data_IF_469371897309
#
_entry.id   IF_469371897309
#
_cell.length_a   1.000
_cell.length_b   1.000
_cell.length_c   1.000
_cell.angle_alpha   90.00
_cell.angle_beta   90.00
_cell.angle_gamma   90.00
#
_symmetry.space_group_name_H-M   'P 1'
#
loop_
_entity.id
_entity.type
_entity.pdbx_description
1 polymer ?
#
# COMPACT_ATOMS: atom_id res chain seq x y z
N UNK A 1 -77.01 -7.31 -44.36
CA UNK A 1 -76.76 -8.28 -43.89
C UNK A 1 -75.81 -7.81 -42.33
N UNK A 2 -76.52 -8.48 -41.41
CA UNK A 2 -76.19 -7.74 -40.26
C UNK A 2 -74.73 -8.42 -39.83
N UNK A 3 -74.71 -7.35 -38.47
CA UNK A 3 -73.40 -7.44 -38.18
C UNK A 3 -73.12 -6.37 -37.15
N UNK A 4 -73.60 -5.86 -35.90
CA UNK A 4 -73.05 -6.45 -34.65
C UNK A 4 -72.48 -5.77 -33.98
N UNK A 5 -72.95 -5.47 -32.55
CA UNK A 5 -72.57 -4.72 -31.49
C UNK A 5 -71.17 -5.43 -31.11
N UNK A 6 -70.35 -4.41 -30.31
CA UNK A 6 -69.73 -5.18 -29.29
C UNK A 6 -68.81 -4.04 -28.65
N UNK A 7 -69.48 -3.37 -27.69
CA UNK A 7 -68.92 -2.83 -26.46
C UNK A 7 -67.62 -3.37 -25.69
N UNK A 8 -66.32 -3.00 -25.71
CA UNK A 8 -65.32 -3.80 -25.33
C UNK A 8 -65.01 -2.24 -24.15
N UNK A 9 -65.83 -1.99 -22.91
CA UNK A 9 -65.34 -1.10 -21.49
C UNK A 9 -63.58 -1.36 -21.40
N UNK A 10 -63.08 -0.34 -21.02
CA UNK A 10 -61.42 -0.52 -20.75
C UNK A 10 -61.21 -1.03 -19.41
N UNK A 11 -61.35 -2.18 -18.82
CA UNK A 11 -61.32 -2.37 -17.60
C UNK A 11 -59.62 -1.94 -16.95
N UNK A 12 -58.91 -1.10 -16.35
CA UNK A 12 -57.41 -1.06 -16.05
C UNK A 12 -57.42 -1.84 -15.00
N UNK A 13 -56.69 -2.73 -14.92
CA UNK A 13 -56.14 -3.12 -13.95
C UNK A 13 -54.65 -3.72 -13.90
N UNK A 14 -53.72 -2.99 -13.33
CA UNK A 14 -52.39 -2.89 -12.42
C UNK A 14 -51.62 -4.15 -12.94
N UNK A 15 -51.02 -4.03 -13.85
CA UNK A 15 -49.15 -4.74 -13.97
C UNK A 15 -48.39 -4.59 -12.55
N UNK A 16 -48.67 -5.05 -12.18
CA UNK A 16 -47.47 -5.47 -10.93
C UNK A 16 -46.29 -5.09 -11.55
N UNK A 17 -45.59 -3.94 -11.39
CA UNK A 17 -44.43 -3.50 -11.56
C UNK A 17 -43.18 -4.56 -10.45
N UNK A 18 -42.71 -5.77 -10.98
CA UNK A 18 -41.65 -6.18 -9.93
C UNK A 18 -39.93 -5.18 -10.71
N UNK A 19 -40.57 -4.19 -9.99
CA UNK A 19 -39.27 -3.32 -10.15
C UNK A 19 -37.98 -4.11 -9.05
N UNK A 20 -38.01 -5.66 -9.31
CA UNK A 20 -37.07 -6.06 -8.17
C UNK A 20 -35.56 -5.19 -8.10
N UNK A 21 -35.88 -4.33 -7.21
CA UNK A 21 -34.75 -3.66 -6.75
C UNK A 21 -33.79 -3.87 -5.29
N UNK A 22 -33.31 -5.55 -5.64
CA UNK A 22 -32.14 -6.00 -5.29
C UNK A 22 -30.88 -5.43 -5.90
N UNK A 23 -30.28 -4.98 -4.22
CA UNK A 23 -28.88 -4.38 -4.56
C UNK A 23 -28.07 -5.48 -4.93
N UNK A 24 -27.86 -5.74 -6.20
CA UNK A 24 -27.67 -7.09 -6.44
C UNK A 24 -25.79 -6.89 -6.64
N UNK A 25 -25.02 -7.78 -5.41
CA UNK A 25 -23.94 -8.01 -5.76
C UNK A 25 -23.15 -8.14 -6.57
N UNK A 26 -22.11 -7.16 -7.16
CA UNK A 26 -21.56 -7.75 -8.02
C UNK A 26 -21.05 -9.32 -8.50
N UNK A 27 -20.83 -10.01 -9.63
CA UNK A 27 -20.35 -11.13 -10.29
C UNK A 27 -19.37 -11.41 -9.05
N UNK A 28 -18.11 -10.44 -8.82
CA UNK A 28 -17.36 -10.92 -7.74
C UNK A 28 -17.46 -10.93 -6.62
N UNK A 29 -18.33 -9.91 -5.83
CA UNK A 29 -19.03 -10.15 -4.51
C UNK A 29 -19.44 -11.48 -4.39
N UNK A 30 -19.98 -11.98 -5.09
CA UNK A 30 -20.93 -13.03 -5.21
C UNK A 30 -20.18 -14.34 -5.07
N UNK A 31 -18.96 -14.58 -5.70
CA UNK A 31 -17.61 -15.32 -5.75
C UNK A 31 -17.15 -15.32 -4.77
N UNK A 32 -16.49 -14.51 -3.84
CA UNK A 32 -15.87 -13.95 -2.62
C UNK A 32 -16.66 -14.30 -1.27
N UNK A 33 -18.25 -14.59 -1.40
CA UNK A 33 -19.17 -14.56 -0.93
C UNK A 33 -19.22 -16.27 -0.30
N UNK A 34 -19.93 -16.80 -1.61
CA UNK A 34 -19.83 -18.45 -1.75
C UNK A 34 -18.23 -19.07 -1.49
N UNK A 35 -17.37 -18.52 -2.05
CA UNK A 35 -15.98 -18.90 -0.92
C UNK A 35 -16.15 -19.19 -0.01
N UNK A 36 -15.83 -17.67 0.63
CA UNK A 36 -15.65 -17.81 2.35
C UNK A 36 -16.77 -18.51 2.83
N UNK A 37 -17.85 -18.40 2.39
CA UNK A 37 -18.91 -19.67 2.85
C UNK A 37 -19.16 -20.68 2.87
N UNK A 38 -18.32 -21.81 2.35
CA UNK A 38 -17.72 -22.49 1.59
C UNK A 38 -16.70 -23.11 2.50
N UNK A 39 -15.97 -22.40 2.61
CA UNK A 39 -14.45 -22.49 3.37
C UNK A 39 -14.98 -22.49 5.25
N UNK A 40 -15.75 -21.83 5.30
CA UNK A 40 -16.28 -22.01 6.72
C UNK A 40 -16.87 -23.22 7.05
N UNK A 41 -18.26 -22.84 6.03
CA UNK A 41 -18.66 -24.83 6.11
C UNK A 41 -17.75 -25.52 6.61
N UNK A 42 -16.68 -25.97 6.13
CA UNK A 42 -16.02 -26.76 5.65
C UNK A 42 -14.80 -26.63 7.23
N UNK A 43 -14.87 -25.87 7.84
CA UNK A 43 -14.08 -25.45 9.19
C UNK A 43 -12.62 -25.03 8.94
N UNK A 44 -12.43 -24.86 7.47
CA UNK A 44 -11.37 -23.94 7.05
C UNK A 44 -10.75 -22.91 7.43
N UNK A 45 -12.04 -22.41 7.43
CA UNK A 45 -11.26 -20.83 7.80
C UNK A 45 -12.38 -20.85 9.21
N UNK A 46 -12.05 -19.94 10.21
CA UNK A 46 -12.46 -19.16 11.21
C UNK A 46 -13.04 -17.49 11.16
N UNK A 47 -14.49 -17.76 10.87
CA UNK A 47 -14.31 -16.08 10.30
C UNK A 47 -14.24 -14.87 11.60
N UNK A 48 -13.94 -15.18 12.53
CA UNK A 48 -13.13 -14.27 13.92
C UNK A 48 -11.59 -13.92 13.51
N UNK A 49 -11.14 -15.08 13.25
CA UNK A 49 -9.61 -14.80 12.63
C UNK A 49 -9.48 -13.89 11.54
N UNK A 50 -10.29 -14.45 10.69
CA UNK A 50 -10.68 -13.62 9.42
C UNK A 50 -11.11 -12.26 9.84
N UNK A 51 -11.56 -11.79 10.38
CA UNK A 51 -12.06 -10.46 11.14
C UNK A 51 -10.81 -9.71 11.64
N UNK A 52 -10.09 -10.75 12.39
CA UNK A 52 -9.15 -10.04 13.32
C UNK A 52 -7.90 -9.73 12.03
N UNK A 53 -7.74 -10.68 11.19
CA UNK A 53 -6.70 -10.41 10.05
C UNK A 53 -7.05 -8.72 9.59
N UNK A 54 -8.32 -8.33 8.87
CA UNK A 54 -8.71 -7.55 8.58
C UNK A 54 -8.81 -6.30 9.20
N UNK A 55 -8.71 -6.27 10.49
CA UNK A 55 -8.60 -4.94 11.60
C UNK A 55 -7.43 -4.81 11.54
N UNK A 56 -6.49 -5.89 11.95
CA UNK A 56 -4.66 -5.37 11.79
C UNK A 56 -4.25 -5.17 10.53
N UNK A 57 -4.53 -4.78 9.74
CA UNK A 57 -3.80 -4.22 8.34
C UNK A 57 -4.91 -3.08 8.02
N UNK A 58 -6.31 -2.78 8.85
CA UNK A 58 -6.59 -1.70 8.48
C UNK A 58 -6.42 -0.63 9.62
N UNK A 59 -5.94 -0.83 10.67
CA UNK A 59 -6.17 -0.07 11.77
C UNK A 59 -4.70 0.29 12.13
N UNK A 60 -3.83 -1.30 12.32
CA UNK A 60 -3.16 -1.19 13.27
C UNK A 60 -1.40 -1.16 12.65
N UNK A 61 -1.36 -1.64 11.55
CA UNK A 61 0.03 -1.78 10.64
C UNK A 61 -0.34 -1.13 9.62
N UNK A 62 0.83 0.28 9.30
CA UNK A 62 0.72 1.00 8.00
C UNK A 62 1.94 1.64 7.97
N UNK A 63 1.71 2.77 7.35
CA UNK A 63 3.16 3.30 6.90
C UNK A 63 4.04 3.98 8.20
N UNK A 64 2.93 4.43 9.10
CA UNK A 64 3.46 5.16 10.08
C UNK A 64 4.51 4.28 11.30
N UNK A 65 4.51 2.87 11.21
CA UNK A 65 5.65 2.08 11.66
C UNK A 65 6.65 2.38 10.89
N UNK A 66 6.72 2.37 9.74
CA UNK A 66 8.14 2.72 9.26
C UNK A 66 8.45 4.32 9.11
N UNK A 67 7.32 5.65 9.56
CA UNK A 67 8.12 6.84 9.51
C UNK A 67 8.99 6.56 10.77
N UNK A 68 8.59 6.17 12.16
CA UNK A 68 8.87 6.42 13.16
C UNK A 68 10.40 5.53 13.11
N UNK A 69 11.05 4.16 12.46
CA UNK A 69 12.00 3.74 12.29
C UNK A 69 12.91 4.70 11.23
N UNK A 70 12.82 5.16 10.50
CA UNK A 70 13.02 6.62 9.76
C UNK A 70 13.12 7.51 10.74
N UNK A 71 12.48 8.23 11.35
CA UNK A 71 12.19 9.48 12.13
C UNK A 71 13.67 8.91 13.17
N UNK A 72 13.68 7.88 13.87
CA UNK A 72 14.68 7.45 14.63
C UNK A 72 16.04 7.40 14.24
N UNK A 73 16.20 6.66 12.85
CA UNK A 73 17.33 6.87 12.45
C UNK A 73 17.87 8.11 11.66
N UNK A 74 17.26 9.11 12.11
CA UNK A 74 17.46 10.25 11.64
C UNK A 74 18.09 10.84 12.73
N UNK A 75 17.49 10.50 13.91
CA UNK A 75 17.30 10.93 15.51
C UNK A 75 19.06 10.44 16.32
N UNK A 76 18.88 9.53 15.64
CA UNK A 76 19.74 8.46 16.52
C UNK A 76 20.85 7.98 15.77
N UNK A 77 22.07 8.30 15.66
CA UNK A 77 23.08 7.60 14.81
C UNK A 77 23.30 6.28 15.26
N UNK A 78 23.58 5.97 16.61
CA UNK A 78 23.94 4.42 16.79
C UNK A 78 22.60 3.74 16.17
N UNK A 79 20.93 3.57 16.34
CA UNK A 79 19.95 3.74 15.53
C UNK A 79 20.24 3.02 14.15
N UNK A 80 20.88 4.46 13.50
CA UNK A 80 20.98 4.84 11.93
C UNK A 80 21.67 3.05 11.80
N UNK A 81 23.25 3.44 12.34
CA UNK A 81 24.25 2.72 12.05
C UNK A 81 24.04 0.94 12.09
N UNK A 82 23.05 0.57 12.78
CA UNK A 82 22.61 -0.52 13.24
C UNK A 82 21.14 -1.14 12.48
N UNK A 83 20.88 -0.25 11.78
CA UNK A 83 19.31 -0.25 10.82
C UNK A 83 19.76 -0.54 9.74
N UNK A 84 21.39 -0.01 9.30
CA UNK A 84 22.07 -0.11 7.68
C UNK A 84 22.42 -1.82 8.20
N UNK A 85 23.20 -2.44 9.17
CA UNK A 85 23.55 -3.59 9.32
C UNK A 85 22.83 -4.82 9.51
N UNK A 86 21.77 -4.83 10.31
CA UNK A 86 20.63 -5.55 10.43
C UNK A 86 19.16 -4.94 10.92
N UNK A 87 18.79 -4.46 9.33
CA UNK A 87 17.68 -3.55 9.23
C UNK A 87 16.52 -4.47 10.12
N UNK A 88 16.62 -5.84 10.14
CA UNK A 88 15.38 -6.99 10.64
C UNK A 88 15.33 -6.76 12.05
N UNK A 89 16.83 -7.07 12.74
CA UNK A 89 16.40 -6.55 14.02
C UNK A 89 16.19 -5.55 14.82
N UNK A 90 16.91 -4.22 14.12
CA UNK A 90 16.29 -2.54 14.51
C UNK A 90 15.07 -2.20 14.64
N UNK A 91 14.52 -2.90 13.32
CA UNK A 91 12.98 -2.64 13.24
C UNK A 91 12.30 -3.57 14.13
N UNK A 92 12.28 -4.96 14.55
CA UNK A 92 11.68 -5.64 15.48
C UNK A 92 12.31 -4.61 16.82
N UNK A 93 13.28 -3.92 17.66
CA UNK A 93 13.31 -3.57 18.67
C UNK A 93 12.24 -2.49 18.61
N UNK A 94 11.63 -1.73 17.68
CA UNK A 94 10.19 -1.06 17.88
C UNK A 94 9.24 -2.09 17.76
N UNK A 95 9.09 -2.99 18.25
CA UNK A 95 8.04 -4.08 17.92
C UNK A 95 7.58 -3.98 16.99
N UNK A 96 8.06 -3.86 15.32
CA UNK A 96 7.69 -4.09 14.35
C UNK A 96 8.28 -5.68 13.63
N UNK A 97 6.83 -6.29 13.85
CA UNK A 97 7.75 -8.11 13.26
C UNK A 97 6.36 -8.39 12.90
N UNK A 98 7.26 -9.33 11.95
CA UNK A 98 5.60 -9.91 11.63
C UNK A 98 5.70 -10.31 10.08
N UNK A 99 4.20 -11.09 9.16
CA UNK A 99 4.26 -11.24 8.02
C UNK A 99 4.97 -10.09 6.74
N UNK A 100 5.66 -10.44 6.05
CA UNK A 100 6.39 -9.78 5.19
C UNK A 100 6.92 -8.83 5.24
N UNK A 101 7.96 -9.09 6.40
CA UNK A 101 8.89 -8.36 7.21
C UNK A 101 10.19 -8.95 7.84
N UNK A 102 9.93 -10.45 7.67
CA UNK A 102 10.75 -11.65 8.29
C UNK A 102 12.49 -11.61 7.80
N UNK A 103 12.66 -10.89 6.35
CA UNK A 103 13.89 -10.46 6.19
C UNK A 103 14.14 -9.15 5.61
N UNK A 104 13.86 -8.35 6.51
CA UNK A 104 14.62 -6.42 6.10
C UNK A 104 15.94 -6.25 5.82
N UNK A 105 15.67 -5.17 4.48
CA UNK A 105 16.84 -4.68 4.55
C UNK A 105 16.52 -3.04 4.41
N UNK A 106 17.44 -2.20 4.87
CA UNK A 106 16.86 -0.58 4.85
C UNK A 106 18.62 -0.67 3.91
N UNK A 107 17.57 0.68 2.58
CA UNK A 107 18.60 1.01 1.59
C UNK A 107 18.81 2.71 1.63
N UNK A 108 19.77 3.41 2.11
CA UNK A 108 19.72 5.02 2.01
C UNK A 108 19.89 5.40 1.06
N UNK A 109 19.11 6.14 0.93
CA UNK A 109 19.55 7.72 0.22
C UNK A 109 20.03 8.54 0.51
N UNK A 110 21.22 8.58 -0.16
CA UNK A 110 22.28 9.84 -0.13
C UNK A 110 22.52 11.05 -1.01
N UNK A 111 23.00 12.30 -1.10
CA UNK A 111 23.39 13.28 -1.83
C UNK A 111 23.43 12.91 -3.77
N UNK A 112 23.79 11.80 -3.21
CA UNK A 112 25.13 10.83 -4.93
C UNK A 112 23.84 9.92 -5.30
N UNK A 113 23.16 8.73 -4.32
CA UNK A 113 22.01 7.65 -4.36
C UNK A 113 20.61 7.77 -4.16
N UNK A 114 19.40 7.59 -5.01
CA UNK A 114 18.28 7.54 -4.56
C UNK A 114 17.95 6.35 -4.49
N UNK A 115 17.44 5.38 -3.83
CA UNK A 115 16.87 3.96 -3.85
C UNK A 115 15.05 4.19 -4.27
N UNK A 116 14.72 2.93 -5.23
CA UNK A 116 13.25 2.79 -5.49
C UNK A 116 13.15 1.36 -5.22
N UNK A 117 12.37 0.53 -4.78
CA UNK A 117 11.82 -0.61 -4.91
C UNK A 117 11.01 -0.86 -5.22
N UNK A 118 10.73 -1.85 -5.99
CA UNK A 118 9.59 -2.48 -6.78
C UNK A 118 9.47 -4.45 -6.71
N UNK A 119 8.41 -4.91 -6.97
CA UNK A 119 8.21 -6.33 -7.00
C UNK A 119 7.89 -6.46 -8.64
N UNK A 120 8.51 -6.75 -9.63
CA UNK A 120 8.39 -6.88 -10.95
C UNK A 120 7.09 -8.40 -10.73
N UNK A 121 7.36 -8.89 -10.66
CA UNK A 121 6.95 -10.39 -10.72
C UNK A 121 5.44 -10.93 -9.83
N UNK A 122 4.92 -9.60 -8.80
CA UNK A 122 3.81 -9.45 -8.16
C UNK A 122 3.46 -8.01 -7.42
N UNK A 123 3.83 -8.38 -6.08
CA UNK A 123 3.90 -6.96 -5.00
C UNK A 123 4.41 -7.62 -4.11
N UNK A 124 5.67 -8.10 -3.86
CA UNK A 124 6.09 -8.44 -2.33
C UNK A 124 6.63 -6.78 -1.81
N UNK A 125 6.24 -6.82 -0.43
CA UNK A 125 6.48 -5.19 0.07
C UNK A 125 6.78 -5.64 1.97
N UNK A 126 7.13 -4.49 2.20
CA UNK A 126 7.49 -5.10 3.75
C UNK A 126 6.57 -4.55 4.43
N UNK A 127 5.45 -5.48 4.97
CA UNK A 127 3.99 -5.06 5.25
C UNK A 127 4.39 -4.76 7.32
N UNK A 128 5.10 -5.02 7.96
CA UNK A 128 5.16 -5.15 8.97
C UNK A 128 5.70 -3.46 8.92
N UNK A 129 6.54 -2.66 8.35
CA UNK A 129 6.56 -1.02 8.39
C UNK A 129 5.69 -0.06 7.34
N UNK A 130 5.29 -0.96 6.16
CA UNK A 130 4.51 -0.13 5.67
C UNK A 130 3.02 -0.15 5.54
N UNK A 131 2.77 -1.46 5.69
CA UNK A 131 1.39 -1.93 5.75
C UNK A 131 1.08 -3.03 4.25
N UNK A 132 -0.25 -2.84 3.42
CA UNK A 132 -0.69 -3.80 2.52
C UNK A 132 0.20 -2.61 1.09
N UNK A 133 0.72 -3.28 0.57
CA UNK A 133 0.72 -2.34 -0.91
C UNK A 133 -0.24 -1.21 -1.79
N UNK A 134 -0.17 -0.25 -2.15
CA UNK A 134 -0.75 0.81 -2.79
C UNK A 134 -1.25 -0.09 -3.95
N UNK A 135 -2.35 0.22 -4.38
CA UNK A 135 -2.83 -0.74 -5.49
C UNK A 135 -1.45 0.00 -6.75
N UNK A 136 -1.32 1.29 -7.07
CA UNK A 136 -0.19 1.86 -8.27
C UNK A 136 1.14 0.55 -8.18
N UNK A 137 1.48 0.48 -6.63
CA UNK A 137 2.40 -0.85 -6.66
C UNK A 137 2.06 -1.89 -7.16
N UNK A 138 0.92 -2.26 -6.93
CA UNK A 138 1.04 -3.44 -7.54
C UNK A 138 0.54 -3.99 -9.18
N UNK A 139 0.32 -2.42 -9.69
CA UNK A 139 0.30 -2.30 -10.83
C UNK A 139 0.71 -2.77 -12.33
N UNK A 140 0.71 -3.35 -13.26
CA UNK A 140 1.65 -3.11 -14.87
C UNK A 140 2.06 -2.23 -14.83
N UNK A 141 1.83 -0.89 -14.84
CA UNK A 141 2.25 0.03 -14.94
C UNK A 141 3.77 0.58 -14.73
N UNK A 142 4.05 0.47 -13.28
CA UNK A 142 4.80 0.85 -12.05
C UNK A 142 5.74 -0.86 -12.33
N UNK A 143 5.41 -2.08 -12.25
CA UNK A 143 6.32 -2.90 -12.44
C UNK A 143 6.72 -3.26 -13.46
N UNK A 144 6.54 -3.26 -14.49
CA UNK A 144 7.07 -3.32 -15.95
C UNK A 144 8.60 -1.87 -16.35
N UNK A 145 7.81 -0.83 -15.58
CA UNK A 145 8.95 0.54 -15.93
C UNK A 145 9.59 0.81 -14.85
N UNK A 146 9.29 0.84 -13.30
CA UNK A 146 9.91 0.71 -12.79
C UNK A 146 11.59 0.37 -12.66
N UNK A 147 11.75 -0.49 -13.74
CA UNK A 147 13.00 -1.27 -14.03
C UNK A 147 13.89 -1.52 -15.23
N UNK A 148 12.93 -0.31 -16.28
CA UNK A 148 13.60 0.16 -17.63
C UNK A 148 13.73 1.37 -17.46
N UNK A 149 12.17 2.18 -17.14
CA UNK A 149 12.44 3.68 -17.40
C UNK A 149 11.94 4.52 -15.75
N UNK A 150 12.91 3.80 -14.72
CA UNK A 150 12.67 4.43 -13.37
C UNK A 150 12.40 6.36 -13.50
N UNK A 151 13.25 6.49 -13.63
CA UNK A 151 13.46 8.05 -14.11
C UNK A 151 11.75 8.68 -14.82
N UNK A 152 11.53 7.78 -15.70
CA UNK A 152 10.55 8.30 -16.15
C UNK A 152 9.02 8.04 -15.46
N UNK A 153 9.79 6.67 -14.45
CA UNK A 153 8.53 6.53 -13.42
C UNK A 153 8.39 7.46 -12.11
N UNK A 154 9.59 8.06 -12.15
CA UNK A 154 9.87 9.17 -10.47
C UNK A 154 9.10 10.46 -11.03
N UNK A 155 9.08 10.70 -12.35
CA UNK A 155 8.72 11.97 -12.89
C UNK A 155 7.37 11.70 -13.11
N UNK A 156 6.53 11.35 -12.93
CA UNK A 156 4.86 10.79 -13.01
C UNK A 156 4.62 10.93 -11.66
N UNK A 157 5.38 10.76 -10.42
CA UNK A 157 4.92 10.85 -8.97
C UNK A 157 5.64 12.39 -8.73
N UNK A 158 5.92 13.45 -9.68
CA UNK A 158 6.58 14.89 -9.51
C UNK A 158 7.77 14.72 -8.78
N UNK A 159 8.63 13.68 -8.90
CA UNK A 159 9.88 13.47 -8.18
C UNK A 159 10.91 13.42 -9.70
N UNK A 160 11.81 14.62 -10.18
CA UNK A 160 12.57 15.02 -10.55
C UNK A 160 14.24 14.86 -9.98
N UNK A 161 14.89 13.58 -10.67
CA UNK A 161 16.23 13.63 -9.93
C UNK A 161 17.30 14.24 -10.91
N UNK A 162 18.29 14.66 -10.39
CA UNK A 162 19.53 15.14 -10.65
C UNK A 162 20.27 14.19 -11.83
N UNK A 163 20.39 14.71 -12.84
CA UNK A 163 21.42 13.18 -14.01
C UNK A 163 22.50 12.57 -13.21
N UNK A 164 22.88 13.53 -12.49
CA UNK A 164 24.20 12.64 -11.28
C UNK A 164 23.73 12.18 -10.56
N UNK A 165 22.65 11.63 -10.08
CA UNK A 165 22.40 11.12 -9.00
C UNK A 165 22.37 9.87 -9.71
N UNK A 166 22.66 8.82 -8.54
CA UNK A 166 22.84 7.10 -9.10
C UNK A 166 20.95 7.16 -8.65
N UNK A 167 20.30 6.61 -9.52
CA UNK A 167 19.33 5.26 -9.34
C UNK A 167 19.15 4.17 -9.23
N UNK A 168 19.22 3.21 -7.92
CA UNK A 168 19.47 2.05 -7.81
C UNK A 168 18.09 1.50 -7.44
N UNK A 169 17.62 0.45 -8.49
CA UNK A 169 16.57 0.01 -8.19
C UNK A 169 16.42 -1.19 -7.48
N UNK A 170 15.90 -1.44 -6.48
CA UNK A 170 15.77 -2.95 -5.53
C UNK A 170 14.51 -3.96 -6.05
N UNK A 171 14.58 -5.08 -6.99
CA UNK A 171 13.44 -5.63 -7.31
C UNK A 171 13.49 -6.84 -6.38
N UNK A 172 11.90 -7.21 -5.42
CA UNK A 172 12.13 -7.97 -4.78
C UNK A 172 11.74 -9.19 -5.04
N UNK A 173 12.26 -10.00 -5.60
CA UNK A 173 12.44 -11.23 -6.77
C UNK A 173 12.80 -12.21 -5.48
N UNK A 174 12.88 -12.00 -4.09
CA UNK A 174 13.16 -13.23 -3.27
C UNK A 174 12.62 -12.72 -1.72
N UNK A 175 13.08 -13.32 -0.64
CA UNK A 175 12.09 -13.16 0.50
C UNK A 175 12.82 -12.17 1.11
N UNK A 176 13.88 -11.05 0.81
CA UNK A 176 14.09 -10.21 1.30
C UNK A 176 13.01 -9.31 1.37
N UNK A 177 12.83 -8.50 2.15
CA UNK A 177 11.94 -6.81 1.60
C UNK A 177 12.89 -5.21 2.06
N UNK A 178 12.55 -4.44 1.42
CA UNK A 178 13.21 -3.39 1.20
C UNK A 178 12.44 -1.97 1.86
N UNK A 179 13.44 -1.33 2.79
CA UNK A 179 12.54 0.01 3.27
C UNK A 179 13.91 0.98 3.14
N UNK A 180 13.57 1.89 1.67
CA UNK A 180 13.99 3.09 1.86
C UNK A 180 14.51 3.80 2.71
N UNK A 181 15.26 4.15 2.94
CA UNK A 181 16.04 5.43 4.06
C UNK A 181 15.52 6.37 3.49
N UNK A 182 14.96 7.63 3.81
CA UNK A 182 15.18 9.17 2.61
C UNK A 182 16.16 9.56 3.04
N UNK A 183 16.44 10.79 2.69
CA UNK A 183 17.47 11.88 3.40
C UNK A 183 16.60 12.52 4.40
N UNK A 184 17.38 12.91 5.52
CA UNK A 184 16.52 13.93 6.67
C UNK A 184 16.49 15.14 5.34
N UNK A 185 15.04 16.16 5.43
CA UNK A 185 15.25 17.55 5.44
C UNK A 185 16.07 18.59 5.93
N UNK A 186 16.32 19.58 5.10
CA UNK A 186 17.12 20.50 5.61
C UNK A 186 16.05 21.26 6.64
N UNK A 187 16.34 21.84 7.73
CA UNK A 187 15.99 23.08 8.89
C UNK A 187 14.86 22.19 9.59
N UNK A 188 15.39 20.67 9.69
CA UNK A 188 14.72 20.10 10.76
C UNK A 188 15.60 19.69 11.79
N UNK A 189 16.96 19.88 11.73
CA UNK A 189 17.47 20.17 13.18
C UNK A 189 17.06 20.11 14.73
N UNK A 190 16.08 20.91 14.95
CA UNK A 190 15.67 20.88 16.08
C UNK A 190 14.10 20.61 16.65
N UNK A 191 13.65 19.85 15.36
CA UNK A 191 12.54 18.89 15.58
C UNK A 191 12.84 17.51 16.16
N UNK A 192 11.67 17.08 17.26
CA UNK A 192 11.86 16.07 17.87
C UNK A 192 11.52 15.04 16.94
N UNK A 193 11.70 13.41 17.34
CA UNK A 193 11.46 12.62 16.74
C UNK A 193 10.13 12.42 16.09
N UNK A 194 9.11 12.89 16.83
CA UNK A 194 7.76 12.55 16.30
C UNK A 194 7.24 13.62 15.64
N UNK A 195 8.10 14.91 15.42
CA UNK A 195 7.79 16.03 14.60
C UNK A 195 8.64 15.42 13.18
N UNK A 196 9.82 14.55 13.38
CA UNK A 196 9.97 14.44 12.05
C UNK A 196 9.03 12.99 11.11
N UNK A 197 8.88 12.26 12.21
CA UNK A 197 8.04 10.82 11.61
C UNK A 197 6.98 11.88 10.91
N UNK A 198 6.50 12.78 11.08
CA UNK A 198 5.61 13.26 10.33
C UNK A 198 5.47 13.47 8.85
N UNK A 199 7.10 13.86 8.49
CA UNK A 199 7.40 14.67 7.10
C UNK A 199 7.81 12.95 6.24
N UNK A 200 7.69 12.14 6.90
CA UNK A 200 7.99 10.81 6.04
C UNK A 200 6.56 9.81 5.69
N UNK A 201 6.69 10.00 4.53
CA UNK A 201 5.95 9.36 3.60
C UNK A 201 5.99 7.78 2.98
N UNK A 202 4.65 7.12 3.06
CA UNK A 202 4.70 5.92 2.59
C UNK A 202 5.79 6.27 1.49
N UNK A 203 5.37 6.90 0.03
CA UNK A 203 6.17 6.91 -0.73
C UNK A 203 7.69 7.66 -1.28
N UNK A 204 7.59 8.24 0.09
CA UNK A 204 9.79 8.58 0.56
C UNK A 204 10.24 7.21 1.07
N UNK A 205 9.90 5.99 1.60
CA UNK A 205 10.04 5.02 2.17
C UNK A 205 10.07 3.55 0.94
N UNK A 206 9.28 3.83 -0.14
CA UNK A 206 9.40 2.77 -1.45
C UNK A 206 10.36 3.30 -2.36
N UNK A 207 10.34 5.35 -2.04
CA UNK A 207 11.27 5.87 -3.01
C UNK A 207 10.46 6.74 -4.13
N UNK A 208 9.18 6.17 -4.26
CA UNK A 208 8.70 6.91 -5.35
C UNK A 208 8.48 8.40 -5.08
N UNK A 209 8.98 9.40 -3.92
CA UNK A 209 8.86 10.68 -3.74
C UNK A 209 10.14 10.56 -2.35
N UNK A 210 10.29 12.25 -2.22
CA UNK A 210 11.09 12.57 -0.93
C UNK A 210 10.34 12.64 0.03
N UNK A 211 10.94 12.55 1.40
CA UNK A 211 10.53 13.44 2.38
C UNK A 211 9.77 14.62 2.65
N UNK A 212 9.16 15.12 3.09
CA UNK A 212 8.13 16.28 2.71
C UNK A 212 9.12 17.20 3.40
N UNK A 213 9.75 18.69 3.17
CA UNK A 213 9.60 19.64 3.38
C UNK A 213 8.97 20.58 4.70
N UNK A 214 9.76 20.62 5.96
CA UNK A 214 9.26 21.36 7.03
C UNK A 214 8.23 22.35 6.67
N UNK A 215 6.89 22.51 6.97
CA UNK A 215 6.21 23.57 6.72
C UNK A 215 5.45 23.51 5.23
N UNK A 216 5.65 22.46 4.27
CA UNK A 216 5.00 22.29 3.44
C UNK A 216 3.60 21.42 4.06
N UNK A 217 2.68 21.30 2.99
CA UNK A 217 1.38 21.21 3.48
C UNK A 217 1.27 19.79 3.03
N UNK A 218 0.00 19.32 3.71
CA UNK A 218 0.11 17.87 3.64
C UNK A 218 -0.69 17.04 1.91
#
# INVERSE_FOLDING_TARGET
>A
MSGDRHHHDHDHHHGHDHHHDNSELSETELRVRTLESLLIEKGYVDRAALDALIETYETRIGPKNGARVVAKAWSDRAYRDWLMDDATAAIASLGYTGRQGEHMVAVENTDKVHNLVVCTLCSCYPWSVLGLPPVWYKSPAYRSRAVIDPRGVLAEFGLDLPEETELRVWDSTAEIRYLVLPRRPQGTEAMSEAELAELVTRDSMIGAGVAREPGGAS
#
